data_IF_383367122691
#
_entry.id   IF_383367122691
#
_cell.length_a   1.000
_cell.length_b   1.000
_cell.length_c   1.000
_cell.angle_alpha   90.00
_cell.angle_beta   90.00
_cell.angle_gamma   90.00
#
_symmetry.space_group_name_H-M   'P 1'
#
loop_
_entity.id
_entity.type
_entity.pdbx_description
1 polymer ?
#
# COMPACT_ATOMS: atom_id res chain seq x y z
N UNK A 1 28.02 10.57 76.79
CA UNK A 1 26.65 10.32 76.91
C UNK A 1 25.66 11.04 76.04
N UNK A 2 25.72 10.72 75.05
CA UNK A 2 24.81 11.08 73.78
C UNK A 2 23.78 10.31 73.66
N UNK A 3 22.50 11.00 74.16
CA UNK A 3 21.24 10.96 74.09
C UNK A 3 21.04 10.58 72.65
N UNK A 4 20.77 9.44 71.93
CA UNK A 4 19.88 9.55 70.40
C UNK A 4 18.43 10.20 70.74
N UNK A 5 18.07 11.04 70.24
CA UNK A 5 16.50 11.39 70.02
C UNK A 5 16.27 10.65 68.86
N UNK A 6 15.57 9.78 68.74
CA UNK A 6 14.46 9.24 68.08
C UNK A 6 13.76 9.90 67.06
N UNK A 7 13.54 10.56 66.17
CA UNK A 7 12.33 11.04 65.74
C UNK A 7 10.99 9.97 65.65
N UNK A 8 9.68 10.81 66.59
CA UNK A 8 8.55 10.33 66.83
C UNK A 8 8.13 10.30 64.93
N UNK A 9 8.18 9.23 64.64
CA UNK A 9 6.92 9.04 63.76
C UNK A 9 5.81 9.09 64.30
N UNK A 10 5.05 10.51 63.13
CA UNK A 10 3.84 10.52 63.55
C UNK A 10 2.44 9.99 62.42
N UNK A 11 2.25 9.01 63.08
CA UNK A 11 1.51 7.88 62.75
C UNK A 11 0.08 8.24 62.87
N UNK A 12 -0.17 9.93 61.76
CA UNK A 12 -1.21 10.97 62.04
C UNK A 12 -2.40 9.84 61.00
N UNK A 13 -4.20 9.63 61.39
CA UNK A 13 -4.73 9.03 60.50
C UNK A 13 -4.61 9.26 59.06
N UNK A 14 -4.52 10.28 58.95
CA UNK A 14 -4.38 11.37 57.11
C UNK A 14 -3.34 11.02 56.50
N UNK A 15 -2.05 10.79 56.87
CA UNK A 15 -0.84 10.28 56.64
C UNK A 15 -0.80 8.49 56.17
N UNK A 16 -1.03 7.72 57.09
CA UNK A 16 -1.23 6.27 56.65
C UNK A 16 -2.65 6.05 55.89
N UNK A 17 -3.49 6.76 55.97
CA UNK A 17 -4.45 6.44 54.68
C UNK A 17 -4.36 7.35 53.28
N UNK A 18 -3.50 8.13 53.26
CA UNK A 18 -2.94 8.76 51.81
C UNK A 18 -1.79 7.89 51.68
N UNK A 19 -0.93 7.25 52.46
CA UNK A 19 -0.36 6.24 51.72
C UNK A 19 -0.98 4.93 51.35
N UNK A 20 -1.85 4.70 51.88
CA UNK A 20 -2.49 3.35 51.61
C UNK A 20 -3.28 3.67 50.40
N UNK A 21 -3.68 4.93 49.81
CA UNK A 21 -4.10 4.78 48.27
C UNK A 21 -3.02 5.13 47.60
N UNK A 22 -1.43 6.26 47.92
CA UNK A 22 -0.45 5.82 46.94
C UNK A 22 0.05 4.64 46.60
N UNK A 23 -0.49 3.31 47.46
CA UNK A 23 0.18 1.70 47.18
C UNK A 23 -0.91 0.65 46.30
N UNK A 24 -2.21 1.60 46.04
CA UNK A 24 -2.99 1.65 45.32
C UNK A 24 -4.59 0.71 46.45
N UNK A 25 -4.41 0.34 47.38
CA UNK A 25 -5.56 0.09 48.26
C UNK A 25 -6.87 0.65 47.89
N UNK A 26 -8.35 0.28 47.83
CA UNK A 26 -9.56 0.55 47.11
C UNK A 26 -9.95 1.52 48.02
N UNK A 27 -10.25 2.67 47.99
CA UNK A 27 -10.69 3.47 48.89
C UNK A 27 -12.36 3.08 49.18
N UNK A 28 -13.17 2.61 48.46
CA UNK A 28 -14.19 2.65 48.09
C UNK A 28 -14.64 1.46 49.35
N UNK A 29 -13.81 0.40 49.63
CA UNK A 29 -13.78 -0.85 50.51
C UNK A 29 -14.18 -0.23 52.00
N UNK A 30 -14.26 0.90 52.15
CA UNK A 30 -14.20 1.18 53.85
C UNK A 30 -15.67 1.43 53.59
N UNK A 31 -15.90 0.57 55.32
CA UNK A 31 -17.10 0.34 55.59
C UNK A 31 -17.62 1.82 56.88
N UNK A 32 -18.16 2.88 56.02
CA UNK A 32 -18.28 4.21 56.62
C UNK A 32 -19.77 4.14 56.98
N UNK A 33 -20.36 5.40 58.35
CA UNK A 33 -21.52 5.20 59.00
C UNK A 33 -21.96 6.75 57.88
N UNK A 34 -23.15 7.15 58.46
CA UNK A 34 -23.45 8.05 56.99
C UNK A 34 -23.08 9.37 57.68
N UNK A 35 -22.41 9.71 58.67
CA UNK A 35 -22.22 10.96 59.26
C UNK A 35 -20.60 10.74 58.66
N UNK A 36 -20.09 9.85 58.53
CA UNK A 36 -18.19 9.92 58.28
C UNK A 36 -18.50 10.38 56.48
N UNK A 37 -19.94 9.74 55.32
CA UNK A 37 -19.81 9.91 54.56
C UNK A 37 -19.97 11.48 53.84
N UNK A 38 -20.87 12.33 54.93
CA UNK A 38 -20.96 13.88 54.69
C UNK A 38 -20.02 14.78 55.18
N UNK A 39 -18.89 14.30 55.46
CA UNK A 39 -17.87 14.95 55.87
C UNK A 39 -17.05 15.64 54.80
N UNK A 40 -16.38 17.01 54.75
CA UNK A 40 -16.38 17.57 53.75
C UNK A 40 -14.91 16.80 53.14
N UNK A 41 -14.13 16.14 54.08
CA UNK A 41 -12.60 15.74 53.57
C UNK A 41 -12.86 14.58 52.24
N UNK A 42 -14.18 13.27 52.70
CA UNK A 42 -14.68 12.22 51.60
C UNK A 42 -15.16 13.06 50.42
N UNK A 43 -15.88 13.83 50.19
CA UNK A 43 -16.52 14.53 49.36
C UNK A 43 -15.97 15.09 48.17
N UNK A 44 -14.60 15.79 48.55
CA UNK A 44 -13.47 15.83 47.94
C UNK A 44 -12.59 14.96 47.39
N UNK A 45 -12.42 13.60 47.88
CA UNK A 45 -11.81 12.44 47.56
C UNK A 45 -12.98 11.97 46.34
N UNK A 46 -14.20 11.97 46.46
CA UNK A 46 -14.81 11.31 45.78
C UNK A 46 -15.26 12.19 44.49
N UNK A 47 -14.77 13.59 44.54
CA UNK A 47 -14.48 13.95 43.43
C UNK A 47 -13.57 14.12 42.69
N UNK A 48 -11.72 13.82 43.26
CA UNK A 48 -11.15 13.70 42.71
C UNK A 48 -11.18 12.51 41.78
N UNK A 49 -11.66 11.63 42.63
CA UNK A 49 -11.65 10.15 42.08
C UNK A 49 -12.56 10.18 40.37
N UNK A 50 -13.19 10.89 40.36
CA UNK A 50 -14.32 10.67 39.67
C UNK A 50 -13.28 11.25 37.54
N UNK A 51 -12.26 11.86 37.67
CA UNK A 51 -10.92 12.11 36.90
C UNK A 51 -10.45 10.63 36.33
N UNK A 52 -10.23 10.01 37.43
CA UNK A 52 -9.22 8.66 37.41
C UNK A 52 -10.35 7.88 37.03
N UNK A 53 -11.20 7.14 35.76
CA UNK A 53 -11.36 6.13 35.10
C UNK A 53 -10.22 5.29 34.72
N UNK A 54 -10.12 4.11 34.90
CA UNK A 54 -9.12 3.31 34.66
C UNK A 54 -9.51 3.33 33.14
N UNK A 55 -9.05 4.44 32.26
CA UNK A 55 -9.17 3.32 30.61
C UNK A 55 -8.90 2.22 30.91
N UNK A 56 -9.50 1.27 30.27
CA UNK A 56 -9.32 -0.43 29.88
C UNK A 56 -8.18 -0.05 28.67
N UNK A 57 -6.86 0.67 29.16
CA UNK A 57 -6.01 0.53 27.83
C UNK A 57 -5.65 -1.25 27.54
N UNK A 58 -6.70 -1.75 26.29
CA UNK A 58 -6.28 -2.49 25.77
C UNK A 58 -5.02 -2.86 25.66
N UNK A 59 -4.06 -3.88 26.07
CA UNK A 59 -2.94 -4.11 25.72
C UNK A 59 -2.68 -4.80 24.65
N UNK A 60 -3.01 -4.40 23.80
CA UNK A 60 -2.83 -4.36 22.09
C UNK A 60 -1.83 -5.29 21.74
N UNK A 61 -1.03 -6.64 22.40
CA UNK A 61 0.37 -7.25 22.00
C UNK A 61 0.63 -6.54 20.47
N UNK A 62 1.89 -6.80 20.48
CA UNK A 62 3.20 -6.17 18.84
C UNK A 62 2.40 -7.52 18.13
N UNK A 63 2.54 -8.72 18.90
CA UNK A 63 1.85 -10.05 17.52
C UNK A 63 0.33 -9.50 17.21
N UNK A 64 -0.38 -8.79 18.27
CA UNK A 64 -1.84 -8.50 17.96
C UNK A 64 -1.96 -7.65 16.39
N UNK A 65 -1.16 -6.52 16.90
CA UNK A 65 -1.20 -5.37 16.01
C UNK A 65 -0.22 -5.81 14.08
N UNK A 66 0.45 -6.98 14.76
CA UNK A 66 1.46 -7.50 13.57
C UNK A 66 0.32 -8.16 12.66
N UNK A 67 -0.93 -8.57 13.20
CA UNK A 67 -1.66 -9.56 12.87
C UNK A 67 -2.71 -8.98 11.76
N UNK A 68 -3.21 -7.47 12.88
CA UNK A 68 -4.13 -6.40 12.17
C UNK A 68 -3.62 -6.10 10.81
N UNK A 69 -2.24 -5.95 10.50
CA UNK A 69 -1.64 -5.41 9.72
C UNK A 69 -2.03 -6.04 8.45
N UNK A 70 -1.61 -7.23 8.83
CA UNK A 70 -1.36 -8.44 7.58
C UNK A 70 -2.98 -8.72 7.40
N UNK A 71 -4.13 -8.94 7.99
CA UNK A 71 -5.62 -9.02 7.74
C UNK A 71 -5.84 -7.82 6.97
N UNK A 72 -5.05 -6.69 7.15
CA UNK A 72 -5.58 -5.35 6.51
C UNK A 72 -5.44 -5.64 5.03
N UNK A 73 -3.81 -5.73 4.62
CA UNK A 73 -3.34 -5.76 3.25
C UNK A 73 -3.60 -7.23 2.71
N UNK A 74 -4.29 -8.60 3.33
CA UNK A 74 -5.25 -9.31 2.87
C UNK A 74 -6.25 -8.86 2.06
N UNK A 75 -6.98 -8.02 2.85
CA UNK A 75 -8.22 -7.91 2.56
C UNK A 75 -8.36 -6.77 1.54
N UNK A 76 -6.94 -6.14 1.46
CA UNK A 76 -7.04 -4.83 0.53
C UNK A 76 -6.24 -6.04 -0.91
N UNK A 77 -5.72 -6.80 -0.49
CA UNK A 77 -5.06 -7.40 -1.73
C UNK A 77 -6.72 -8.18 -2.51
N UNK A 78 -7.35 -8.41 -1.76
CA UNK A 78 -8.30 -9.48 -1.84
C UNK A 78 -9.46 -8.27 -2.67
N UNK A 79 -9.63 -7.41 -2.26
CA UNK A 79 -10.54 -6.39 -2.89
C UNK A 79 -10.01 -5.78 -4.15
N UNK A 80 -7.91 -5.79 -4.48
CA UNK A 80 -7.85 -5.80 -5.60
C UNK A 80 -7.77 -6.69 -6.74
N UNK A 81 -7.68 -7.88 -6.29
CA UNK A 81 -8.06 -8.85 -7.28
C UNK A 81 -9.24 -8.70 -8.08
N UNK A 82 -10.44 -8.86 -6.51
CA UNK A 82 -12.16 -8.24 -7.23
C UNK A 82 -12.52 -7.39 -8.45
N UNK A 83 -11.79 -6.34 -7.99
CA UNK A 83 -11.53 -4.75 -8.73
C UNK A 83 -11.01 -5.50 -10.50
N UNK A 84 -10.03 -6.09 -10.20
CA UNK A 84 -9.17 -6.93 -11.29
C UNK A 84 -10.38 -7.28 -12.76
N UNK A 85 -10.57 -8.36 -11.81
CA UNK A 85 -11.64 -9.33 -12.54
C UNK A 85 -12.95 -8.68 -12.39
N UNK A 86 -13.48 -7.64 -12.16
CA UNK A 86 -14.67 -6.85 -12.96
C UNK A 86 -14.88 -6.57 -13.78
N UNK A 87 -15.87 -6.54 -14.45
CA UNK A 87 -16.61 -5.54 -15.69
C UNK A 87 -16.29 -4.09 -15.46
N UNK A 88 -15.30 -3.92 -14.62
CA UNK A 88 -15.19 -1.96 -14.48
C UNK A 88 -13.88 -2.10 -15.50
N UNK A 89 -14.44 -1.16 -16.65
CA UNK A 89 -13.40 -0.68 -18.00
C UNK A 89 -12.98 0.49 -17.88
N UNK A 90 -12.19 1.18 -17.55
CA UNK A 90 -12.04 2.88 -17.57
C UNK A 90 -11.68 3.07 -19.46
N UNK A 91 -12.91 4.04 -18.88
CA UNK A 91 -13.10 4.72 -20.47
C UNK A 91 -11.63 5.67 -20.72
N UNK A 92 -11.65 6.25 -21.96
CA UNK A 92 -10.81 6.95 -22.09
C UNK A 92 -10.58 8.51 -21.98
N UNK A 93 -11.90 8.93 -21.14
CA UNK A 93 -11.52 10.14 -20.23
C UNK A 93 -11.01 9.83 -19.35
N UNK A 94 -11.09 8.42 -18.45
CA UNK A 94 -10.15 8.20 -17.74
C UNK A 94 -9.23 8.33 -18.06
N UNK A 95 -8.64 8.09 -18.93
CA UNK A 95 -7.06 7.57 -19.28
C UNK A 95 -6.40 9.18 -19.59
N UNK A 96 -7.59 10.18 -19.99
CA UNK A 96 -6.87 11.50 -20.36
C UNK A 96 -6.95 12.36 -18.95
N UNK A 97 -7.34 11.98 -17.66
CA UNK A 97 -6.78 12.61 -16.21
C UNK A 97 -5.92 12.78 -15.70
N UNK A 98 -5.33 14.19 -15.16
CA UNK A 98 -3.96 14.09 -14.85
C UNK A 98 -4.15 13.33 -13.61
N UNK A 99 -2.86 13.00 -13.07
CA UNK A 99 -2.20 12.15 -11.72
C UNK A 99 -3.15 13.22 -10.63
N UNK A 100 -3.00 14.11 -10.40
CA UNK A 100 -3.69 14.94 -9.75
C UNK A 100 -5.48 14.54 -9.28
N UNK A 101 -5.96 14.56 -10.56
CA UNK A 101 -7.46 14.16 -10.52
C UNK A 101 -7.64 12.66 -10.16
N UNK A 102 -6.67 11.92 -10.62
CA UNK A 102 -6.76 10.19 -10.21
C UNK A 102 -6.97 10.45 -8.36
N UNK A 103 -5.82 10.88 -8.02
CA UNK A 103 -5.50 11.02 -6.77
C UNK A 103 -6.79 11.93 -5.86
N UNK A 104 -7.23 13.16 -6.16
CA UNK A 104 -8.28 13.53 -5.46
C UNK A 104 -9.48 13.28 -5.93
N UNK A 105 -10.11 12.22 -6.90
CA UNK A 105 -11.28 11.82 -7.06
C UNK A 105 -11.67 10.79 -6.10
N UNK A 106 -12.66 10.18 -5.67
CA UNK A 106 -13.50 9.17 -5.49
C UNK A 106 -12.79 7.85 -5.06
N UNK A 107 -12.30 7.05 -4.56
CA UNK A 107 -12.06 5.85 -4.57
C UNK A 107 -13.19 5.24 -5.54
N UNK A 108 -12.19 4.11 -6.42
CA UNK A 108 -12.99 3.32 -7.55
C UNK A 108 -12.73 1.70 -6.99
N UNK A 109 -12.80 1.26 -6.10
CA UNK A 109 -11.88 -0.57 -5.80
C UNK A 109 -13.60 -0.94 -5.39
N UNK A 110 -14.54 0.13 -4.36
CA UNK A 110 -15.78 -0.41 -4.44
C UNK A 110 -16.59 -0.89 -5.76
N UNK A 111 -16.45 -0.13 -6.54
CA UNK A 111 -17.13 -0.39 -7.94
C UNK A 111 -17.33 -1.81 -8.16
N UNK A 112 -15.87 -2.86 -7.91
CA UNK A 112 -16.74 -4.33 -8.17
C UNK A 112 -17.06 -5.05 -7.04
N UNK A 113 -17.76 -4.41 -6.47
CA UNK A 113 -18.60 -5.19 -5.34
C UNK A 113 -20.33 -4.63 -6.29
N UNK A 114 -20.28 -4.09 -7.32
CA UNK A 114 -21.67 -4.05 -7.60
C UNK A 114 -21.20 -4.60 -9.41
N UNK A 115 -19.85 -4.22 -10.23
CA UNK A 115 -19.69 -4.76 -11.31
C UNK A 115 -19.73 -6.16 -11.04
N UNK A 116 -20.02 -7.15 -11.57
CA UNK A 116 -19.89 -8.11 -12.02
C UNK A 116 -18.09 -8.73 -12.39
N UNK A 117 -18.26 -9.98 -12.71
CA UNK A 117 -17.00 -10.48 -13.27
C UNK A 117 -17.08 -10.13 -15.22
N UNK A 118 -16.07 -9.76 -15.34
CA UNK A 118 -16.13 -9.37 -16.70
C UNK A 118 -16.79 -10.30 -17.67
N UNK A 119 -17.33 -10.07 -18.40
CA UNK A 119 -17.63 -11.15 -19.64
C UNK A 119 -16.90 -11.63 -20.91
N UNK A 120 -16.81 -12.72 -21.04
CA UNK A 120 -16.26 -13.19 -22.22
C UNK A 120 -14.55 -13.22 -22.35
N UNK A 121 -14.02 -13.50 -20.83
CA UNK A 121 -12.89 -13.52 -20.19
C UNK A 121 -12.91 -15.66 -19.80
N UNK A 122 -11.61 -16.32 -20.37
CA UNK A 122 -10.51 -16.00 -20.99
C UNK A 122 -10.38 -15.54 -22.34
N UNK A 123 -10.05 -14.32 -22.59
CA UNK A 123 -9.49 -13.87 -24.19
C UNK A 123 -8.44 -15.13 -24.79
N UNK A 124 -9.04 -15.66 -26.12
CA UNK A 124 -8.22 -16.34 -26.90
C UNK A 124 -7.98 -15.90 -28.55
N UNK A 125 -7.23 -14.58 -28.44
CA UNK A 125 -7.45 -13.84 -29.29
C UNK A 125 -5.96 -13.54 -29.52
N UNK A 126 -5.31 -14.13 -31.11
CA UNK A 126 -4.20 -14.10 -31.59
C UNK A 126 -3.78 -12.33 -31.97
N UNK A 127 -2.91 -11.71 -31.31
CA UNK A 127 -2.43 -10.49 -32.10
C UNK A 127 -0.92 -10.20 -32.73
N UNK A 128 -0.93 -9.76 -33.98
CA UNK A 128 0.23 -9.65 -34.70
C UNK A 128 1.14 -8.98 -34.34
N UNK A 129 2.43 -9.33 -34.05
CA UNK A 129 3.21 -8.06 -33.72
C UNK A 129 3.53 -6.91 -34.34
N UNK A 130 3.25 -5.67 -34.00
CA UNK A 130 2.86 -4.42 -34.84
C UNK A 130 4.54 -4.17 -35.29
N UNK A 131 4.55 -3.65 -36.57
CA UNK A 131 6.37 -3.96 -37.42
C UNK A 131 6.77 -2.05 -36.60
N UNK A 132 6.21 -1.20 -36.14
CA UNK A 132 6.71 0.03 -35.87
C UNK A 132 7.28 0.44 -33.82
N UNK A 133 5.82 -0.26 -33.42
CA UNK A 133 6.26 -0.09 -31.90
C UNK A 133 7.15 -1.76 -31.37
N UNK A 134 6.73 -2.70 -32.20
CA UNK A 134 7.09 -3.90 -31.57
C UNK A 134 6.61 -4.16 -30.07
N UNK A 135 5.58 -3.77 -30.46
CA UNK A 135 4.55 -3.48 -28.84
C UNK A 135 3.37 -3.93 -29.48
N UNK A 136 2.69 -5.31 -29.07
CA UNK A 136 0.99 -5.53 -28.99
C UNK A 136 0.11 -4.47 -28.22
N UNK A 137 0.40 -4.17 -27.14
CA UNK A 137 -0.37 -2.59 -26.55
C UNK A 137 0.41 -1.74 -26.95
N UNK A 138 0.69 -0.97 -28.15
CA UNK A 138 0.73 -0.04 -28.41
C UNK A 138 0.52 -0.08 -30.36
N UNK A 139 -0.38 0.05 -30.57
CA UNK A 139 -0.89 -0.07 -32.18
C UNK A 139 0.21 0.52 -33.06
N UNK A 140 0.51 0.28 -34.09
CA UNK A 140 0.88 1.20 -35.36
C UNK A 140 -0.20 1.66 -35.50
N UNK A 141 0.13 3.06 -35.92
CA UNK A 141 -0.74 3.47 -36.67
C UNK A 141 -0.40 4.15 -37.88
N UNK A 142 -1.15 3.53 -38.97
CA UNK A 142 -0.54 3.92 -40.05
C UNK A 142 -1.47 5.37 -40.92
N UNK A 143 -0.15 6.29 -40.77
CA UNK A 143 -1.00 7.44 -40.91
C UNK A 143 -1.11 7.94 -42.58
N UNK A 144 -0.84 6.96 -43.53
CA UNK A 144 -0.93 6.92 -44.91
C UNK A 144 -2.70 6.41 -44.93
N UNK A 145 -3.38 5.80 -44.22
CA UNK A 145 -4.86 5.33 -44.48
C UNK A 145 -5.62 5.88 -43.69
N UNK A 146 -4.98 6.81 -42.68
CA UNK A 146 -6.06 7.62 -41.52
C UNK A 146 -6.42 8.61 -42.61
N UNK A 147 -7.50 9.19 -42.63
CA UNK A 147 -7.69 10.17 -43.05
C UNK A 147 -7.71 11.20 -41.91
N UNK A 148 -8.52 12.35 -41.72
CA UNK A 148 -8.18 13.56 -40.46
C UNK A 148 -8.87 13.66 -39.42
N UNK A 149 -9.12 12.10 -38.79
CA UNK A 149 -9.70 11.38 -37.54
C UNK A 149 -9.05 10.27 -37.52
N UNK A 150 -8.19 9.35 -37.14
CA UNK A 150 -7.54 8.59 -36.56
C UNK A 150 -7.70 8.62 -35.40
N UNK A 151 -8.99 7.95 -34.82
CA UNK A 151 -9.65 7.20 -33.64
C UNK A 151 -8.55 6.23 -33.44
N UNK A 152 -7.79 5.56 -32.45
CA UNK A 152 -7.42 4.26 -31.70
C UNK A 152 -9.01 3.56 -31.91
N UNK A 153 -8.37 2.25 -32.65
CA UNK A 153 -9.96 1.49 -32.66
C UNK A 153 -9.53 1.44 -30.64
N UNK A 154 -10.92 1.94 -30.21
CA UNK A 154 -11.47 1.30 -28.93
C UNK A 154 -11.11 -0.66 -28.80
N UNK A 155 -10.24 -0.80 -27.77
CA UNK A 155 -10.20 -2.06 -27.56
C UNK A 155 -11.72 -2.72 -27.04
N UNK A 156 -12.22 -4.01 -27.45
CA UNK A 156 -12.90 -5.05 -27.17
C UNK A 156 -13.45 -4.25 -25.95
N UNK A 157 -15.06 -4.35 -25.91
CA UNK A 157 -15.13 -3.77 -24.35
C UNK A 157 -14.96 -4.88 -23.40
N UNK A 158 -14.39 -5.96 -23.86
CA UNK A 158 -14.04 -6.89 -22.66
C UNK A 158 -12.39 -7.02 -22.59
N UNK A 159 -12.13 -6.22 -22.89
CA UNK A 159 -10.41 -5.73 -22.98
C UNK A 159 -10.10 -4.69 -22.29
N UNK A 160 -8.99 -4.59 -21.72
CA UNK A 160 -8.68 -3.80 -20.33
C UNK A 160 -7.40 -3.48 -21.04
N UNK A 161 -7.08 -2.34 -21.10
CA UNK A 161 -5.52 -1.96 -21.35
C UNK A 161 -5.06 -2.16 -20.30
N UNK A 162 -4.11 -3.08 -19.68
CA UNK A 162 -3.42 -3.58 -18.65
C UNK A 162 -2.40 -2.57 -17.72
N UNK A 163 -1.70 -1.92 -19.20
CA UNK A 163 -0.69 -1.09 -17.94
C UNK A 163 -1.75 -0.01 -17.03
N UNK A 164 -2.24 1.05 -18.01
CA UNK A 164 -3.62 2.09 -17.71
C UNK A 164 -4.06 1.47 -16.25
N UNK A 165 -4.61 0.38 -16.33
CA UNK A 165 -5.22 -0.20 -15.27
C UNK A 165 -5.00 -0.54 -14.19
N UNK A 166 -3.60 -1.27 -14.43
CA UNK A 166 -2.86 -1.48 -13.19
C UNK A 166 -2.38 -0.65 -12.22
N UNK A 167 -1.96 0.37 -12.99
CA UNK A 167 -1.33 1.87 -12.65
C UNK A 167 -2.76 2.95 -11.71
N UNK A 168 -3.73 2.65 -12.52
CA UNK A 168 -4.63 3.17 -11.91
C UNK A 168 -5.21 2.85 -10.47
N UNK A 169 -4.86 1.01 -10.78
CA UNK A 169 -5.04 0.44 -9.88
C UNK A 169 -4.10 -0.03 -8.46
N UNK A 170 -3.25 0.91 -8.69
CA UNK A 170 -2.29 1.16 -8.08
C UNK A 170 -2.48 2.84 -6.99
N UNK A 171 -2.89 3.91 -7.98
CA UNK A 171 -3.44 4.88 -7.27
C UNK A 171 -4.28 4.77 -6.22
N UNK A 172 -5.41 3.63 -6.77
CA UNK A 172 -6.58 3.50 -5.72
C UNK A 172 -5.99 2.21 -4.57
N UNK A 173 -5.44 1.84 -4.69
CA UNK A 173 -4.36 0.89 -3.22
C UNK A 173 -3.85 2.23 -2.56
N UNK A 174 -3.02 3.19 -3.28
CA UNK A 174 -2.60 4.07 -2.43
C UNK A 174 -3.15 5.02 -1.50
N UNK A 175 -4.44 5.46 -1.98
CA UNK A 175 -5.76 5.95 -1.64
C UNK A 175 -6.15 5.30 -0.37
N UNK A 176 -6.47 3.94 -0.06
CA UNK A 176 -6.57 3.47 1.16
C UNK A 176 -5.87 3.48 2.19
N UNK A 177 -4.92 3.83 2.09
CA UNK A 177 -3.94 4.27 3.91
C UNK A 177 -3.97 5.57 4.17
N UNK A 178 -4.32 5.54 5.40
CA UNK A 178 -4.54 6.75 6.55
C UNK A 178 -3.41 7.80 6.06
N UNK A 179 -2.05 6.94 6.25
CA UNK A 179 -1.00 7.98 6.45
C UNK A 179 -0.94 8.61 4.77
N UNK A 180 -1.71 8.23 3.86
CA UNK A 180 -1.48 8.83 2.56
C UNK A 180 -2.34 10.38 2.33
N UNK A 181 -3.51 9.71 2.90
CA UNK A 181 -4.57 10.70 3.20
C UNK A 181 -3.94 12.13 4.45
N UNK A 182 -2.76 11.46 5.15
CA UNK A 182 -1.93 12.65 5.89
C UNK A 182 -1.21 13.51 5.11
N UNK A 183 -0.43 13.45 4.22
CA UNK A 183 0.24 14.00 3.29
C UNK A 183 -0.38 14.79 2.47
N UNK A 184 0.58 16.26 2.70
CA UNK A 184 0.21 17.16 1.50
C UNK A 184 0.09 16.86 -0.02
N UNK A 185 -0.97 17.35 -0.59
CA UNK A 185 -1.25 17.00 -2.24
C UNK A 185 0.14 16.89 -2.95
N UNK A 186 1.37 17.31 -3.05
CA UNK A 186 2.10 17.62 -4.05
C UNK A 186 3.31 16.26 -3.34
N UNK A 187 3.11 15.95 -1.71
CA UNK A 187 3.62 14.65 -1.38
C UNK A 187 3.28 13.30 -1.97
N UNK A 188 1.70 13.47 -2.09
CA UNK A 188 1.61 12.51 -2.70
C UNK A 188 1.24 11.97 -4.30
N UNK A 189 1.66 12.86 -5.14
CA UNK A 189 1.64 13.15 -6.17
C UNK A 189 3.24 12.49 -6.60
N UNK A 190 4.52 13.25 -5.53
CA UNK A 190 5.55 12.29 -5.43
C UNK A 190 5.68 11.16 -5.54
N UNK A 191 4.88 10.55 -4.33
CA UNK A 191 4.95 9.47 -3.84
C UNK A 191 4.15 8.71 -5.06
N UNK A 192 3.26 8.98 -5.70
CA UNK A 192 2.77 8.45 -6.54
C UNK A 192 3.40 8.15 -8.03
N UNK A 193 3.96 9.04 -8.06
CA UNK A 193 4.68 9.10 -9.62
C UNK A 193 5.93 8.03 -9.55
N UNK A 194 6.44 8.17 -8.30
CA UNK A 194 7.57 7.37 -8.03
C UNK A 194 7.24 5.84 -7.78
N UNK A 195 6.71 5.57 -7.54
CA UNK A 195 6.06 4.00 -6.81
C UNK A 195 4.90 3.17 -7.53
N UNK A 196 4.35 4.03 -8.71
CA UNK A 196 3.61 3.29 -9.35
C UNK A 196 4.11 2.51 -10.25
N UNK A 197 5.13 2.32 -11.39
CA UNK A 197 5.74 1.52 -11.82
C UNK A 197 6.28 -0.08 -11.21
N UNK A 198 6.96 0.35 -10.12
CA UNK A 198 7.33 -0.10 -9.10
C UNK A 198 6.01 -1.06 -8.14
N UNK A 199 5.17 -1.04 -8.05
CA UNK A 199 4.44 -1.77 -7.48
C UNK A 199 3.43 -2.48 -8.61
N UNK A 200 2.55 -1.66 -9.87
CA UNK A 200 2.48 -2.29 -11.14
C UNK A 200 3.31 -3.47 -11.51
N UNK A 201 4.54 -3.45 -11.18
CA UNK A 201 5.16 -4.28 -11.73
C UNK A 201 5.14 -5.82 -10.62
N UNK A 202 5.34 -5.54 -9.50
CA UNK A 202 5.53 -6.37 -8.40
C UNK A 202 4.50 -6.94 -8.33
N UNK A 203 2.95 -6.40 -8.59
CA UNK A 203 1.75 -6.97 -8.27
C UNK A 203 2.07 -8.01 -9.82
N UNK A 204 1.97 -7.80 -10.97
CA UNK A 204 1.89 -8.36 -12.00
C UNK A 204 2.81 -9.80 -12.30
N UNK A 205 4.23 -9.37 -11.50
CA UNK A 205 4.97 -10.77 -11.61
C UNK A 205 4.20 -11.61 -10.28
N UNK A 206 3.80 -11.25 -8.90
CA UNK A 206 3.24 -12.06 -8.46
C UNK A 206 1.97 -12.59 -8.72
N UNK A 207 1.03 -12.09 -9.58
CA UNK A 207 -0.03 -12.71 -10.14
C UNK A 207 0.44 -13.82 -11.09
N UNK A 208 1.33 -13.79 -11.63
CA UNK A 208 2.05 -14.83 -12.69
C UNK A 208 2.52 -15.78 -11.88
N UNK A 209 3.65 -15.56 -11.01
CA UNK A 209 3.99 -16.63 -9.99
C UNK A 209 3.35 -16.97 -8.88
N UNK A 210 2.40 -16.55 -8.50
CA UNK A 210 1.72 -17.50 -7.43
C UNK A 210 0.50 -18.34 -7.91
N UNK A 211 0.44 -18.19 -9.85
CA UNK A 211 -0.70 -19.13 -10.71
C UNK A 211 0.62 -19.96 -11.18
N UNK A 212 2.26 -20.04 -10.49
CA UNK A 212 2.90 -21.09 -11.15
C UNK A 212 3.25 -20.53 -12.81
N UNK A 213 2.91 -19.21 -13.21
CA UNK A 213 3.22 -19.13 -14.57
C UNK A 213 4.75 -18.09 -15.02
N UNK A 214 5.50 -18.85 -15.68
CA UNK A 214 6.25 -18.15 -15.89
C UNK A 214 6.71 -17.26 -17.02
N UNK A 215 5.52 -16.38 -17.07
CA UNK A 215 5.24 -15.49 -18.16
C UNK A 215 4.23 -14.36 -18.11
N UNK A 216 4.29 -13.40 -18.38
CA UNK A 216 3.87 -12.02 -17.90
C UNK A 216 2.06 -12.47 -18.32
N UNK A 217 1.25 -12.86 -17.21
CA UNK A 217 0.30 -13.15 -17.78
C UNK A 217 -1.04 -11.88 -16.92
N UNK A 218 -2.44 -12.09 -17.69
CA UNK A 218 -3.38 -10.97 -16.82
C UNK A 218 -4.28 -11.78 -16.60
N UNK A 219 -5.35 -11.15 -15.79
CA UNK A 219 -6.47 -11.72 -15.46
C UNK A 219 -7.43 -12.37 -16.58
N UNK A 220 -7.41 -11.69 -18.11
CA UNK A 220 -7.84 -11.89 -19.05
C UNK A 220 -7.56 -13.16 -19.27
N UNK A 221 -6.04 -13.75 -19.21
CA UNK A 221 -5.71 -14.83 -19.88
C UNK A 221 -5.08 -14.67 -20.95
N UNK A 222 -4.55 -13.28 -20.92
CA UNK A 222 -3.66 -12.85 -22.24
C UNK A 222 -2.02 -12.78 -21.39
N UNK A 223 -1.31 -13.12 -22.74
CA UNK A 223 0.21 -13.08 -21.97
C UNK A 223 0.07 -11.54 -22.86
N UNK A 224 0.82 -10.75 -22.14
CA UNK A 224 1.51 -9.22 -22.50
C UNK A 224 2.77 -8.84 -21.81
N UNK A 225 3.75 -8.32 -21.85
CA UNK A 225 4.12 -8.78 -23.61
C UNK A 225 4.49 -10.25 -23.22
N UNK A 226 4.36 -10.72 -24.91
CA UNK A 226 5.15 -12.45 -25.17
C UNK A 226 6.64 -12.16 -25.38
N UNK A 227 7.28 -13.42 -25.46
CA UNK A 227 8.91 -13.50 -25.57
C UNK A 227 9.28 -12.75 -26.40
N UNK A 228 8.44 -12.87 -27.53
CA UNK A 228 8.92 -12.31 -29.22
C UNK A 228 8.89 -10.23 -29.03
N UNK A 229 8.58 -9.55 -28.06
CA UNK A 229 8.29 -8.42 -28.08
C UNK A 229 9.76 -7.97 -27.37
N UNK A 230 10.26 -6.61 -28.05
CA UNK A 230 11.69 -6.09 -27.51
C UNK A 230 11.71 -5.87 -26.14
N UNK A 231 10.72 -5.31 -25.47
CA UNK A 231 10.69 -4.73 -24.04
C UNK A 231 10.32 -6.01 -22.99
N UNK A 232 9.81 -7.00 -23.45
CA UNK A 232 9.30 -8.62 -22.57
C UNK A 232 10.49 -8.72 -21.58
N UNK A 233 12.08 -8.32 -21.86
CA UNK A 233 12.84 -8.71 -20.93
C UNK A 233 12.49 -8.08 -19.63
N UNK A 234 12.52 -6.59 -19.85
CA UNK A 234 11.92 -5.47 -18.72
C UNK A 234 10.71 -5.86 -18.62
N UNK A 235 9.95 -6.12 -18.94
CA UNK A 235 8.70 -6.21 -17.84
C UNK A 235 8.37 -7.49 -17.16
N UNK A 236 9.07 -8.20 -17.49
CA UNK A 236 9.65 -9.72 -16.60
C UNK A 236 10.67 -10.02 -15.98
N UNK A 237 11.49 -9.14 -15.27
CA UNK A 237 12.37 -8.93 -14.94
C UNK A 237 12.35 -9.45 -13.07
N UNK A 238 11.05 -8.98 -12.58
CA UNK A 238 11.14 -9.39 -11.05
C UNK A 238 10.50 -10.78 -10.96
N UNK A 239 10.25 -11.73 -12.58
CA UNK A 239 9.48 -13.07 -12.49
C UNK A 239 10.21 -14.15 -12.28
N UNK A 240 11.78 -14.06 -12.26
CA UNK A 240 12.61 -15.09 -12.16
C UNK A 240 13.27 -14.72 -10.01
N UNK A 241 13.30 -13.44 -10.16
CA UNK A 241 13.49 -13.26 -8.26
C UNK A 241 12.58 -13.76 -7.58
N UNK A 242 11.10 -13.58 -8.01
CA UNK A 242 9.89 -14.06 -7.18
C UNK A 242 9.81 -15.66 -7.40
N UNK A 243 10.06 -16.61 -8.24
CA UNK A 243 9.72 -17.78 -8.44
C UNK A 243 10.86 -18.22 -7.49
N UNK A 244 12.55 -17.67 -7.56
CA UNK A 244 13.59 -18.30 -6.94
C UNK A 244 13.49 -18.15 -5.02
N UNK A 245 13.04 -16.84 -4.96
CA UNK A 245 13.00 -16.68 -3.75
C UNK A 245 11.56 -17.50 -3.29
N UNK A 246 10.41 -18.24 -4.22
CA UNK A 246 9.22 -18.83 -3.71
C UNK A 246 8.53 -17.99 -2.38
N UNK A 247 8.23 -16.85 -3.22
CA UNK A 247 7.58 -15.53 -2.39
C UNK A 247 5.85 -16.17 -1.96
N UNK A 248 5.87 -15.98 -0.53
CA UNK A 248 4.48 -16.03 -0.43
C UNK A 248 3.63 -15.27 -0.29
N UNK A 249 2.33 -14.99 0.03
CA UNK A 249 1.41 -13.96 0.17
C UNK A 249 1.76 -12.75 1.18
N UNK A 250 2.22 -13.37 2.27
CA UNK A 250 2.59 -12.02 3.60
C UNK A 250 3.51 -11.44 2.98
N UNK A 251 4.68 -12.00 2.39
CA UNK A 251 6.32 -12.04 2.23
C UNK A 251 5.34 -10.85 0.93
N UNK A 252 5.26 -10.85 0.02
CA UNK A 252 4.69 -10.00 -1.28
C UNK A 252 3.93 -8.76 -0.86
N UNK A 253 2.43 -8.72 -0.13
CA UNK A 253 1.68 -7.86 0.26
C UNK A 253 2.80 -6.72 1.13
N UNK A 254 3.52 -7.23 2.25
CA UNK A 254 4.12 -6.53 3.08
C UNK A 254 4.74 -5.93 2.44
N UNK A 255 6.16 -6.57 1.45
CA UNK A 255 7.08 -5.97 0.71
C UNK A 255 6.58 -4.56 -0.51
N UNK A 256 5.28 -4.87 -0.95
CA UNK A 256 4.20 -3.94 -1.87
C UNK A 256 4.26 -2.67 -0.98
N UNK A 257 4.02 -2.94 0.45
CA UNK A 257 3.43 -1.89 1.32
C UNK A 257 4.69 -1.31 1.57
N UNK A 258 5.80 -1.84 2.00
CA UNK A 258 7.09 -0.81 2.12
C UNK A 258 7.81 -0.63 0.81
N UNK A 259 7.16 -1.00 -0.10
CA UNK A 259 7.64 -0.45 -1.60
C UNK A 259 7.04 0.98 -1.66
N UNK A 260 5.96 0.96 -1.61
CA UNK A 260 5.15 2.56 -1.58
C UNK A 260 5.32 3.45 -0.07
N UNK A 261 5.71 2.86 0.60
CA UNK A 261 6.79 3.72 1.85
C UNK A 261 8.07 4.53 1.69
N UNK A 262 8.45 4.89 0.83
CA UNK A 262 9.78 5.20 0.22
C UNK A 262 10.10 6.71 0.75
N UNK A 263 10.50 6.92 2.00
CA UNK A 263 10.58 8.40 2.38
C UNK A 263 11.81 8.84 1.78
N UNK A 264 12.81 8.51 1.07
CA UNK A 264 14.08 8.91 -0.06
C UNK A 264 13.46 9.39 -1.11
N UNK A 265 12.53 9.66 -1.50
CA UNK A 265 12.11 10.16 -2.97
C UNK A 265 12.27 11.54 -2.84
N UNK A 266 13.14 12.09 -3.75
CA UNK A 266 13.61 13.29 -4.00
C UNK A 266 12.32 14.11 -4.15
N UNK A 267 11.77 15.55 -3.65
CA UNK A 267 10.47 16.18 -4.07
C UNK A 267 9.56 15.97 -2.60
N UNK A 268 10.01 14.94 -1.79
CA UNK A 268 8.86 15.05 -0.29
C UNK A 268 9.49 15.86 0.64
N UNK A 269 8.41 16.53 1.39
CA UNK A 269 8.52 17.46 2.16
C UNK A 269 9.00 16.95 3.50
N UNK A 270 9.82 17.42 4.46
CA UNK A 270 10.07 16.79 5.72
C UNK A 270 9.36 16.31 6.65
N UNK A 271 7.85 16.98 6.17
CA UNK A 271 6.47 16.39 7.07
C UNK A 271 6.32 14.62 6.40
N UNK A 272 6.38 15.12 5.63
CA UNK A 272 6.09 14.24 4.44
C UNK A 272 6.94 12.67 4.76
N UNK A 273 8.10 12.55 4.69
CA UNK A 273 9.06 12.47 5.11
C UNK A 273 9.31 11.29 6.21
N UNK A 274 8.27 12.09 7.65
CA UNK A 274 8.15 11.67 8.50
C UNK A 274 7.47 10.49 8.87
N UNK A 275 6.40 11.08 8.29
CA UNK A 275 5.53 10.36 8.21
C UNK A 275 5.81 9.00 7.43
N UNK A 276 6.39 8.89 6.41
CA UNK A 276 6.63 7.95 5.22
C UNK A 276 7.27 6.71 6.19
N UNK A 277 8.48 7.50 6.77
CA UNK A 277 9.70 6.63 7.75
C UNK A 277 8.49 5.60 8.56
N UNK A 278 8.33 6.18 9.05
CA UNK A 278 7.07 5.65 10.40
C UNK A 278 6.57 4.59 9.32
N UNK A 279 5.79 4.72 8.66
CA UNK A 279 5.01 3.52 8.17
C UNK A 279 5.82 2.03 7.44
N UNK A 280 6.67 3.07 6.73
CA UNK A 280 7.82 2.19 6.24
C UNK A 280 8.09 0.80 7.20
N UNK A 281 9.18 2.18 8.58
CA UNK A 281 9.62 0.62 9.50
C UNK A 281 8.52 0.11 10.38
N UNK A 282 7.21 0.10 10.16
CA UNK A 282 5.86 -0.26 10.85
C UNK A 282 6.06 -1.58 10.45
N UNK A 283 5.84 -1.49 8.63
CA UNK A 283 5.67 -3.06 7.32
C UNK A 283 6.76 -3.54 7.63
N UNK A 284 8.07 -3.43 7.99
CA UNK A 284 9.42 -3.26 7.89
C UNK A 284 9.84 -4.36 9.40
N UNK A 285 8.96 -4.28 10.38
CA UNK A 285 9.33 -4.76 11.40
C UNK A 285 8.33 -6.15 11.03
N UNK A 286 7.08 -6.06 10.69
CA UNK A 286 5.81 -7.24 10.82
C UNK A 286 6.95 -8.00 9.41
N UNK A 287 7.11 -7.60 8.25
CA UNK A 287 7.92 -8.70 7.34
C UNK A 287 8.95 -9.29 8.23
N UNK A 288 10.29 -8.88 9.13
CA UNK A 288 11.41 -9.30 9.78
C UNK A 288 10.29 -10.25 10.64
N UNK A 289 9.32 -10.22 11.61
CA UNK A 289 8.60 -10.87 12.87
C UNK A 289 8.19 -12.11 11.46
N UNK A 290 7.46 -11.51 10.50
CA UNK A 290 7.20 -12.81 9.89
C UNK A 290 8.26 -13.94 9.93
N UNK A 291 9.61 -13.46 8.64
CA UNK A 291 10.55 -14.23 8.44
C UNK A 291 11.03 -14.89 9.50
N UNK A 292 11.09 -14.42 10.70
CA UNK A 292 11.95 -15.10 11.76
C UNK A 292 10.80 -16.14 12.47
N UNK A 293 9.62 -16.07 12.61
CA UNK A 293 8.84 -17.20 12.94
C UNK A 293 8.71 -18.37 11.87
N UNK A 294 8.71 -18.14 10.54
CA UNK A 294 8.13 -19.10 9.55
C UNK A 294 9.68 -19.11 8.87
N UNK A 295 10.65 -18.87 8.95
CA UNK A 295 11.86 -19.43 8.62
C UNK A 295 13.10 -19.72 9.23
N UNK A 296 14.17 -20.64 8.84
CA UNK A 296 14.87 -21.20 9.80
C UNK A 296 15.81 -19.97 9.66
N UNK A 297 16.38 -19.23 8.47
CA UNK A 297 16.64 -18.60 7.92
C UNK A 297 16.14 -16.81 7.92
N UNK A 298 15.79 -16.77 9.15
CA UNK A 298 14.42 -15.48 9.32
C UNK A 298 15.59 -14.08 8.11
N UNK A 299 16.53 -13.62 9.28
CA UNK A 299 16.81 -12.24 8.77
C UNK A 299 17.19 -12.66 7.62
N UNK A 300 17.96 -13.42 6.77
CA UNK A 300 18.44 -13.49 5.58
C UNK A 300 17.27 -13.35 4.49
N UNK A 301 16.23 -14.28 5.21
CA UNK A 301 15.08 -14.17 4.38
C UNK A 301 14.38 -12.50 4.19
N UNK A 302 14.57 -11.88 4.78
CA UNK A 302 14.14 -10.64 4.86
C UNK A 302 15.12 -9.60 4.30
N UNK A 303 16.40 -9.95 4.24
CA UNK A 303 17.55 -9.16 3.10
C UNK A 303 16.99 -9.78 1.68
N UNK A 304 16.92 -10.82 1.68
CA UNK A 304 17.06 -11.49 0.32
C UNK A 304 15.22 -11.30 -0.37
N UNK A 305 14.35 -10.29 0.43
CA UNK A 305 13.17 -10.19 0.16
C UNK A 305 13.14 -8.82 -0.34
N UNK A 306 13.80 -7.62 0.58
CA UNK A 306 13.90 -6.17 -0.10
C UNK A 306 14.98 -6.28 -0.79
N UNK A 307 15.91 -7.13 -1.44
CA UNK A 307 16.41 -6.92 -2.57
C UNK A 307 15.57 -6.83 -3.34
N UNK A 308 14.80 -7.77 -3.88
CA UNK A 308 13.47 -7.67 -4.78
C UNK A 308 13.03 -5.80 -5.18
N UNK A 309 13.32 -5.14 -4.16
CA UNK A 309 12.94 -3.44 -4.48
C UNK A 309 13.91 -3.07 -5.29
N UNK A 310 15.38 -3.12 -4.71
CA UNK A 310 16.49 -3.37 -6.11
C UNK A 310 15.93 -3.18 -7.29
N UNK A 311 15.71 -4.68 -7.70
CA UNK A 311 15.27 -5.23 -9.27
C UNK A 311 13.90 -4.51 -9.80
N UNK A 312 13.11 -3.91 -8.84
CA UNK A 312 11.74 -3.38 -9.46
C UNK A 312 12.40 -2.07 -10.10
N UNK A 313 12.86 -1.51 -8.46
CA UNK A 313 13.83 -0.32 -9.02
C UNK A 313 14.30 0.37 -10.40
N UNK A 314 15.37 -0.55 -10.82
CA UNK A 314 15.99 -0.94 -11.67
C UNK A 314 15.02 -1.16 -13.09
N UNK A 315 13.46 -2.00 -12.95
CA UNK A 315 12.69 -2.34 -14.03
C UNK A 315 12.25 -1.08 -14.31
N UNK A 316 11.53 -0.40 -13.16
CA UNK A 316 11.02 1.01 -13.62
C UNK A 316 11.70 1.67 -14.14
N UNK A 317 13.22 2.12 -13.82
CA UNK A 317 13.97 2.88 -14.73
C UNK A 317 14.37 2.52 -16.33
N UNK A 318 14.40 1.26 -16.51
CA UNK A 318 14.31 0.49 -17.55
C UNK A 318 13.15 0.95 -18.68
N UNK A 319 11.98 0.52 -18.07
CA UNK A 319 10.64 0.84 -18.52
C UNK A 319 10.17 2.47 -18.63
N UNK A 320 11.12 3.16 -17.86
CA UNK A 320 10.87 4.93 -17.79
C UNK A 320 11.87 5.14 -19.41
N UNK A 321 12.78 4.31 -19.77
CA UNK A 321 13.73 4.81 -20.99
C UNK A 321 13.30 4.17 -21.80
N UNK A 322 12.60 3.35 -22.25
CA UNK A 322 12.13 2.59 -23.04
C UNK A 322 10.38 3.71 -23.32
N UNK A 323 9.97 3.98 -22.49
CA UNK A 323 8.74 4.65 -23.03
C UNK A 323 9.15 6.26 -23.11
N UNK A 324 10.17 6.82 -22.93
CA UNK A 324 11.09 8.47 -23.39
C UNK A 324 11.24 7.94 -24.76
N UNK A 325 12.25 6.69 -25.24
CA UNK A 325 12.83 6.95 -26.00
C UNK A 325 12.07 6.06 -27.17
N UNK A 326 11.22 5.40 -27.19
CA UNK A 326 10.57 4.59 -28.44
C UNK A 326 8.93 4.91 -28.40
N UNK A 327 8.10 5.26 -26.79
CA UNK A 327 6.78 4.34 -26.56
C UNK A 327 6.36 6.29 -27.27
N UNK A 328 6.85 7.39 -26.51
CA UNK A 328 6.65 8.70 -26.30
C UNK A 328 6.49 9.12 -27.87
N UNK A 329 7.34 9.27 -28.73
CA UNK A 329 7.50 9.73 -29.91
C UNK A 329 6.20 9.13 -31.00
N UNK A 330 5.82 7.63 -30.46
CA UNK A 330 4.61 7.03 -31.06
C UNK A 330 3.27 7.29 -31.02
N UNK A 331 3.33 7.63 -29.19
CA UNK A 331 1.55 8.08 -28.81
C UNK A 331 1.41 9.70 -29.23
N UNK A 332 2.68 10.55 -29.42
CA UNK A 332 2.34 11.51 -29.40
C UNK A 332 1.66 11.87 -30.84
N UNK A 333 1.60 10.94 -31.58
CA UNK A 333 0.50 10.96 -32.58
C UNK A 333 -0.85 10.46 -32.75
N UNK A 334 -1.00 10.06 -31.49
CA UNK A 334 -2.46 9.97 -31.18
C UNK A 334 -3.55 10.78 -30.97
N UNK A 335 -4.95 11.08 -31.15
CA UNK A 335 -5.62 12.06 -31.13
C UNK A 335 -5.83 12.43 -29.65
N UNK A 336 -5.12 12.06 -28.76
CA UNK A 336 -5.27 12.47 -27.45
C UNK A 336 -4.29 11.89 -26.72
N UNK A 337 -3.83 12.83 -25.41
CA UNK A 337 -2.76 12.24 -24.83
C UNK A 337 -3.76 11.43 -23.09
N UNK A 338 -2.40 10.73 -22.71
CA UNK A 338 -2.69 9.71 -22.01
C UNK A 338 -1.80 10.70 -20.25
N UNK A 339 -2.64 11.44 -20.35
CA UNK A 339 -1.50 12.04 -19.04
C UNK A 339 -1.31 12.16 -17.72
N UNK A 340 -1.80 11.36 -17.29
CA UNK A 340 -1.42 10.35 -16.14
C UNK A 340 -0.18 9.53 -16.54
N UNK A 341 -0.34 9.16 -17.59
CA UNK A 341 0.85 8.49 -17.84
C UNK A 341 2.50 8.99 -17.82
N UNK A 342 1.90 10.07 -18.91
CA UNK A 342 3.37 11.04 -19.06
C UNK A 342 3.52 11.69 -18.03
N UNK A 343 2.90 12.18 -16.79
CA UNK A 343 3.44 12.81 -15.43
C UNK A 343 4.12 11.46 -14.89
N UNK A 344 3.70 10.26 -14.36
CA UNK A 344 4.34 9.12 -14.04
C UNK A 344 5.38 8.75 -14.28
N UNK A 345 5.61 8.75 -16.04
CA UNK A 345 6.67 8.14 -16.70
C UNK A 345 8.00 9.57 -16.69
N UNK A 346 7.49 10.40 -16.53
CA UNK A 346 8.80 11.58 -16.15
C UNK A 346 8.72 11.93 -14.75
N UNK A 347 8.16 11.16 -13.62
CA UNK A 347 8.26 11.46 -12.46
C UNK A 347 9.75 11.38 -12.40
#
# INVERSE_FOLDING_TARGET
MIVLILPKELRCQSCRFKKCIEVGMNSKALELNETEKEALNFKKLAELEKEKIPTIQTIISKENLSKNIIDMLCYLELKIDQFKNSAYNPSIIDWMKTTEELVTRENKLSLADHLGPMSGWPINRKMELPKVSRMRDVPDIDMKYSGSTARPVPSPANQKMWMFFNMMTFIEYAKTFKFFQKLDLNDQLVLIGQNTLLCMNLHNSYYAVSRKMEKCVHPDGTEQPQRDEYHYPVVSMALAPLIRCDIQLIEYILLKAISLCNPTVHGLSEHGQTIIAKERQQFSDVLLDHCLRNRSYGPSRFVELLEIISVLVRQQRLQKDIHIYHISPIISKFPFSVQFLDEIMYS
#
